data_IF_721802996332
#
_entry.id   IF_721802996332
#
_cell.length_a   1.000
_cell.length_b   1.000
_cell.length_c   1.000
_cell.angle_alpha   90.00
_cell.angle_beta   90.00
_cell.angle_gamma   90.00
#
_symmetry.space_group_name_H-M   'P 1'
#
loop_
_entity.id
_entity.type
_entity.pdbx_description
1 polymer ?
#
# COMPACT_ATOMS: atom_id res chain seq x y z
N UNK A 1 -17.28 -22.04 4.92
CA UNK A 1 -16.39 -22.23 3.44
C UNK A 1 -15.13 -21.78 3.93
N UNK A 2 -14.05 -22.02 3.31
CA UNK A 2 -13.09 -21.73 3.65
C UNK A 2 -12.58 -20.21 3.04
N UNK A 3 -12.13 -19.39 3.95
CA UNK A 3 -11.80 -18.24 4.27
C UNK A 3 -10.11 -17.80 3.73
N UNK A 4 -9.80 -17.19 3.06
CA UNK A 4 -8.60 -17.00 2.41
C UNK A 4 -7.85 -16.54 3.46
N UNK A 5 -6.68 -16.87 3.91
CA UNK A 5 -5.90 -15.87 4.79
C UNK A 5 -5.40 -14.54 3.92
N UNK A 6 -5.23 -13.90 4.85
CA UNK A 6 -4.42 -12.55 4.49
C UNK A 6 -3.05 -12.62 3.89
N UNK A 7 -2.60 -11.46 3.32
CA UNK A 7 -0.74 -11.91 2.97
C UNK A 7 0.00 -10.80 3.66
N UNK A 8 0.02 -11.14 4.94
CA UNK A 8 0.71 -9.77 5.71
C UNK A 8 2.18 -10.38 5.27
N UNK A 9 2.80 -11.64 4.96
CA UNK A 9 4.31 -11.63 4.74
C UNK A 9 4.43 -10.70 3.04
N UNK A 10 3.50 -10.15 2.31
CA UNK A 10 3.62 -9.79 1.30
C UNK A 10 3.22 -8.08 1.94
N UNK A 11 2.26 -8.05 2.23
CA UNK A 11 2.34 -6.29 2.34
C UNK A 11 3.35 -5.72 3.57
N UNK A 12 4.47 -6.93 4.52
CA UNK A 12 5.13 -6.50 5.29
C UNK A 12 6.15 -5.63 3.98
N UNK A 13 6.33 -6.93 3.27
CA UNK A 13 7.54 -6.50 2.21
C UNK A 13 7.14 -5.46 1.36
N UNK A 14 6.05 -5.13 0.68
CA UNK A 14 5.82 -3.68 0.29
C UNK A 14 6.02 -2.73 0.97
N UNK A 15 5.81 -2.75 2.29
CA UNK A 15 5.85 -1.41 3.26
C UNK A 15 7.31 -1.27 3.68
N UNK A 16 8.35 -2.41 3.79
CA UNK A 16 9.84 -2.30 4.19
C UNK A 16 10.54 -1.86 2.33
N UNK A 17 10.26 -2.50 1.32
CA UNK A 17 10.31 -2.15 0.30
C UNK A 17 9.98 -0.91 -0.17
N UNK A 18 9.06 -0.48 -0.25
CA UNK A 18 8.40 0.70 -1.24
C UNK A 18 7.35 1.88 -0.33
N UNK A 19 7.07 1.90 0.72
CA UNK A 19 6.22 2.82 1.35
C UNK A 19 6.99 3.07 2.07
N UNK A 20 7.89 2.94 3.30
CA UNK A 20 8.97 3.46 4.05
C UNK A 20 9.61 5.08 3.03
N UNK A 21 10.35 6.22 3.92
CA UNK A 21 11.23 6.89 3.30
C UNK A 21 12.38 6.29 3.12
N UNK A 22 12.88 6.80 1.98
CA UNK A 22 14.31 5.91 1.24
C UNK A 22 14.99 5.75 2.51
N UNK A 23 15.56 6.46 3.47
CA UNK A 23 16.66 6.16 4.51
C UNK A 23 16.25 4.65 5.11
N UNK A 24 15.05 4.32 5.45
CA UNK A 24 14.39 3.10 6.14
C UNK A 24 13.73 1.98 5.40
N UNK A 25 14.26 1.86 4.15
CA UNK A 25 13.75 1.11 3.33
C UNK A 25 14.53 -0.39 3.03
N UNK A 26 14.07 -1.45 3.41
CA UNK A 26 14.97 -2.74 2.68
C UNK A 26 15.11 -2.53 1.20
N UNK A 27 15.68 -3.78 0.74
CA UNK A 27 16.09 -4.07 -0.69
C UNK A 27 14.74 -4.97 -0.76
N UNK A 28 14.40 -4.69 -2.44
CA UNK A 28 13.69 -5.32 -3.14
C UNK A 28 13.22 -6.86 -3.06
N UNK A 29 14.66 -7.75 -2.79
CA UNK A 29 14.76 -9.29 -2.57
C UNK A 29 13.88 -9.73 -1.99
N UNK A 30 13.38 -9.02 -0.93
CA UNK A 30 12.44 -9.95 0.33
C UNK A 30 10.89 -9.85 -0.37
N UNK A 31 10.76 -9.17 -1.17
CA UNK A 31 9.43 -8.70 -1.46
C UNK A 31 9.17 -10.01 -3.10
N UNK A 32 10.50 -10.58 -3.74
CA UNK A 32 10.46 -10.96 -4.83
C UNK A 32 10.76 -12.65 -4.33
N UNK A 33 11.54 -12.96 -3.45
CA UNK A 33 11.92 -14.29 -2.94
C UNK A 33 10.88 -14.62 -1.80
N UNK A 34 10.43 -13.79 -0.66
CA UNK A 34 9.48 -14.16 0.03
C UNK A 34 7.94 -14.23 0.00
N UNK A 35 7.23 -13.02 -0.98
CA UNK A 35 5.96 -13.36 -1.24
C UNK A 35 5.93 -13.06 -2.51
N UNK A 36 6.27 -12.85 -3.27
CA UNK A 36 5.67 -13.06 -4.81
C UNK A 36 5.71 -14.50 -5.61
N UNK A 37 7.65 -14.86 -5.53
CA UNK A 37 7.85 -16.16 -6.55
C UNK A 37 7.14 -17.48 -5.44
N UNK A 38 7.51 -17.42 -4.35
CA UNK A 38 7.12 -18.75 -3.18
C UNK A 38 5.90 -19.19 -3.71
N UNK A 39 5.01 -18.62 -4.43
CA UNK A 39 3.41 -19.46 -3.81
C UNK A 39 2.96 -19.96 -5.04
N UNK A 40 4.17 -19.66 -6.53
CA UNK A 40 3.34 -20.87 -7.71
C UNK A 40 4.53 -21.82 -7.93
N UNK A 41 5.60 -21.54 -7.65
CA UNK A 41 6.74 -22.38 -7.94
C UNK A 41 7.14 -23.25 -6.82
N UNK A 42 7.74 -22.84 -5.35
CA UNK A 42 7.76 -23.74 -4.80
C UNK A 42 6.97 -25.14 -3.81
N UNK A 43 7.49 -26.30 -4.48
CA UNK A 43 6.98 -27.61 -4.10
C UNK A 43 6.13 -27.33 -2.51
N UNK A 44 6.25 -26.09 -1.72
CA UNK A 44 5.75 -26.46 -0.53
C UNK A 44 4.14 -25.53 -0.73
N UNK A 45 3.75 -24.44 -1.43
CA UNK A 45 3.08 -24.05 -1.63
C UNK A 45 2.35 -24.10 -2.82
N UNK A 46 2.33 -25.17 -3.75
CA UNK A 46 1.85 -25.34 -4.82
C UNK A 46 0.39 -25.70 -5.38
N UNK A 47 0.13 -26.00 -4.03
CA UNK A 47 -1.32 -26.30 -3.33
C UNK A 47 -2.26 -25.31 -2.72
N UNK A 48 -1.50 -24.17 -2.51
CA UNK A 48 -2.40 -23.69 -1.48
C UNK A 48 -2.87 -22.38 -2.47
N UNK A 49 -3.99 -22.31 -2.66
CA UNK A 49 -5.11 -21.24 -2.76
C UNK A 49 -4.22 -19.89 -2.48
N UNK A 50 -4.14 -19.06 -3.47
CA UNK A 50 -3.45 -17.49 -3.60
C UNK A 50 -3.99 -16.96 -2.28
N UNK A 51 -2.67 -16.59 -1.21
CA UNK A 51 -3.74 -15.45 -0.56
C UNK A 51 -4.46 -14.10 -0.51
N UNK A 52 -4.80 -13.74 -0.17
CA UNK A 52 -5.57 -12.37 -0.13
C UNK A 52 -4.54 -11.40 0.23
N UNK A 53 -4.03 -10.46 -1.18
CA UNK A 53 -2.87 -9.68 -1.23
C UNK A 53 -3.65 -8.45 -1.13
N UNK A 54 -2.77 -7.70 -0.31
CA UNK A 54 -3.66 -6.11 -0.54
C UNK A 54 -1.53 -5.32 0.16
N UNK A 55 -2.24 -3.67 -0.04
CA UNK A 55 -0.85 -3.15 -0.18
C UNK A 55 -1.39 -2.41 1.35
N UNK A 56 -2.27 -1.90 1.40
CA UNK A 56 -3.10 -1.23 2.46
C UNK A 56 -4.51 -1.83 3.61
N UNK A 57 -4.33 -1.90 4.52
CA UNK A 57 -6.32 -1.98 5.25
C UNK A 57 -6.68 -1.04 5.72
N UNK A 58 -7.82 -1.12 6.35
CA UNK A 58 -7.93 0.24 6.80
C UNK A 58 -7.93 0.21 8.70
N UNK A 59 -7.40 -0.49 9.11
CA UNK A 59 -7.01 -0.47 10.62
C UNK A 59 -6.00 -0.01 10.85
N UNK A 60 -4.57 -0.34 9.80
CA UNK A 60 -3.54 0.10 10.35
C UNK A 60 -2.67 1.54 10.35
N UNK A 61 -3.32 2.40 9.34
CA UNK A 61 -2.85 3.52 8.42
C UNK A 61 -3.15 4.69 8.64
N UNK A 62 -4.60 4.86 7.82
CA UNK A 62 -4.99 6.11 7.57
C UNK A 62 -5.69 6.56 9.06
N UNK A 63 -6.45 5.63 10.04
CA UNK A 63 -6.75 6.09 10.91
C UNK A 63 -5.55 6.08 12.22
N UNK A 64 -4.48 5.71 12.58
CA UNK A 64 -3.28 6.23 13.07
C UNK A 64 -2.29 7.25 12.32
N UNK A 65 -2.80 7.67 11.02
CA UNK A 65 -2.55 8.66 10.67
C UNK A 65 -2.64 9.74 11.46
N UNK A 66 -4.17 9.80 10.90
CA UNK A 66 -5.48 11.16 11.62
C UNK A 66 -4.97 11.17 12.84
N UNK A 67 -5.15 10.27 13.61
CA UNK A 67 -4.50 10.34 14.91
C UNK A 67 -3.54 11.52 15.32
N UNK A 68 -2.27 10.67 14.34
CA UNK A 68 -1.11 11.38 15.25
C UNK A 68 -1.29 12.87 14.44
N UNK A 69 -1.69 13.09 13.06
CA UNK A 69 -1.97 14.03 12.79
C UNK A 69 -2.87 15.23 13.66
N UNK A 70 -3.70 14.80 14.20
CA UNK A 70 -4.67 15.59 15.39
C UNK A 70 -3.51 15.64 16.40
N UNK A 71 -2.66 14.68 17.17
CA UNK A 71 -1.93 15.12 17.96
C UNK A 71 -0.70 15.58 17.68
N UNK A 72 -0.80 16.21 16.79
CA UNK A 72 0.93 16.49 16.48
C UNK A 72 1.10 17.87 15.92
N UNK A 73 -0.28 18.54 15.55
CA UNK A 73 -0.89 19.64 14.91
C UNK A 73 -2.14 20.24 15.07
N UNK A 74 -3.40 19.87 15.39
CA UNK A 74 -4.06 20.20 16.18
C UNK A 74 -4.54 20.33 17.37
N UNK A 75 -4.44 18.91 18.10
CA UNK A 75 -4.73 19.15 19.33
C UNK A 75 -4.13 18.03 20.42
N UNK A 76 -2.73 18.51 20.91
CA UNK A 76 -1.83 17.99 21.58
C UNK A 76 -2.20 17.23 22.95
N UNK A 77 -3.33 17.38 23.51
CA UNK A 77 -3.90 16.35 24.22
C UNK A 77 -4.72 15.75 24.06
N UNK A 78 -4.89 15.45 22.30
CA UNK A 78 -5.77 14.39 22.04
C UNK A 78 -5.36 13.16 22.64
N UNK A 79 -6.33 11.83 23.26
CA UNK A 79 -5.66 10.99 23.40
C UNK A 79 -5.54 10.25 21.78
N UNK A 80 -6.03 10.25 20.90
CA UNK A 80 -5.54 9.42 19.37
C UNK A 80 -6.57 8.80 19.18
N UNK A 81 -8.20 8.87 20.34
CA UNK A 81 -9.32 7.79 19.92
C UNK A 81 -10.62 8.14 19.89
N UNK A 82 -10.59 9.90 20.24
CA UNK A 82 -11.70 10.42 19.98
C UNK A 82 -11.35 11.44 19.80
N UNK A 83 -12.15 12.53 18.43
CA UNK A 83 -11.78 13.21 17.46
C UNK A 83 -13.04 14.27 17.20
N UNK A 84 -13.46 15.01 17.31
CA UNK A 84 -14.42 16.23 16.50
C UNK A 84 -14.31 16.35 15.12
N UNK A 85 -15.16 16.23 14.49
CA UNK A 85 -15.37 16.35 13.15
C UNK A 85 -14.95 17.63 12.60
N UNK A 86 -14.25 18.77 13.28
CA UNK A 86 -13.61 19.81 12.84
C UNK A 86 -11.94 19.07 13.28
N UNK A 87 -11.34 18.55 13.90
CA UNK A 87 -10.75 18.18 13.76
C UNK A 87 -10.22 17.27 13.01
N UNK A 88 -11.04 16.38 12.49
CA UNK A 88 -10.92 15.46 11.69
C UNK A 88 -10.82 15.63 10.12
N UNK A 89 -11.63 16.91 10.23
CA UNK A 89 -11.62 17.68 8.39
C UNK A 89 -10.22 18.20 8.55
N UNK A 90 -9.50 19.23 9.64
CA UNK A 90 -8.16 19.73 9.71
C UNK A 90 -7.31 18.59 9.45
N UNK A 91 -7.49 17.72 9.57
CA UNK A 91 -6.22 16.48 9.70
C UNK A 91 -6.76 15.92 8.51
N UNK A 92 -8.15 15.85 7.95
CA UNK A 92 -7.57 15.16 6.24
C UNK A 92 -7.25 16.32 5.24
N UNK A 93 -7.35 17.42 5.27
CA UNK A 93 -6.90 18.85 4.65
C UNK A 93 -4.98 18.45 4.75
N UNK A 94 -4.47 18.41 6.06
CA UNK A 94 -3.03 18.07 6.12
C UNK A 94 -2.54 16.71 5.43
N UNK A 95 -3.19 15.65 5.53
CA UNK A 95 -3.80 14.48 5.00
C UNK A 95 -3.24 14.38 3.45
N UNK A 96 -4.39 15.10 2.81
CA UNK A 96 -4.51 14.94 1.09
C UNK A 96 -3.44 15.94 0.79
N UNK A 97 -2.74 16.95 1.74
CA UNK A 97 -1.59 17.96 0.90
C UNK A 97 -0.86 16.68 1.28
N UNK A 98 -0.32 16.45 2.54
CA UNK A 98 0.87 15.69 2.56
C UNK A 98 1.06 13.92 1.69
N UNK A 99 -0.04 13.80 1.06
CA UNK A 99 0.11 12.76 0.05
C UNK A 99 0.37 13.34 -1.37
N UNK A 100 0.23 14.46 -1.72
CA UNK A 100 0.67 14.98 -2.47
C UNK A 100 2.19 15.49 -2.72
N UNK A 101 2.68 15.52 -1.42
CA UNK A 101 3.70 16.19 -1.44
C UNK A 101 5.12 15.21 -1.52
N UNK A 102 6.37 15.61 -2.01
CA UNK A 102 7.25 15.26 -2.48
C UNK A 102 8.17 14.51 -0.85
N UNK A 103 7.87 15.31 -0.12
CA UNK A 103 8.50 15.24 0.96
C UNK A 103 7.60 14.79 2.15
N UNK A 104 6.90 13.60 2.00
CA UNK A 104 5.75 13.11 3.38
C UNK A 104 6.57 13.06 4.44
N UNK A 105 5.74 13.57 5.40
CA UNK A 105 5.76 13.55 6.86
C UNK A 105 4.59 12.51 7.88
N UNK A 106 3.66 12.53 6.94
CA UNK A 106 2.51 10.92 7.57
C UNK A 106 2.37 10.22 6.69
N UNK A 107 2.45 10.20 5.16
CA UNK A 107 1.56 9.24 4.13
C UNK A 107 2.79 8.55 3.79
N UNK A 108 2.75 7.62 3.13
CA UNK A 108 3.39 6.36 2.72
C UNK A 108 4.01 6.98 1.44
N UNK A 109 4.79 6.24 1.24
CA UNK A 109 5.55 6.37 -0.45
C UNK A 109 5.20 5.25 -1.27
N UNK A 110 5.28 5.60 -2.61
CA UNK A 110 4.47 4.66 -3.55
C UNK A 110 3.93 4.11 -3.77
N UNK A 111 2.96 4.42 -3.34
CA UNK A 111 1.49 3.18 -3.04
C UNK A 111 0.89 3.20 -4.49
N UNK A 112 1.44 3.81 -5.66
CA UNK A 112 1.10 3.14 -7.17
C UNK A 112 1.98 2.05 -7.36
N UNK A 113 3.42 2.00 -7.04
CA UNK A 113 4.08 1.09 -7.31
C UNK A 113 4.14 -0.25 -6.66
N UNK A 114 3.58 -0.19 -5.71
CA UNK A 114 3.16 -1.63 -4.65
C UNK A 114 1.82 -1.77 -5.71
N UNK A 115 0.74 -0.69 -5.69
CA UNK A 115 -0.08 -1.74 -6.43
C UNK A 115 0.43 -2.10 -7.60
N UNK A 116 1.11 -1.61 -8.25
CA UNK A 116 1.94 -2.18 -9.68
C UNK A 116 1.99 -3.43 -9.77
N UNK A 117 3.28 -3.81 -8.53
CA UNK A 117 3.86 -4.81 -8.20
C UNK A 117 2.48 -6.14 -8.12
N UNK A 118 1.76 -5.65 -6.86
CA UNK A 118 0.43 -6.53 -6.08
C UNK A 118 -0.42 -7.04 -7.64
N UNK A 119 -0.66 -6.28 -8.20
CA UNK A 119 -1.70 -6.00 -9.56
C UNK A 119 -1.45 -6.74 -10.77
N UNK A 120 0.10 -6.82 -11.25
CA UNK A 120 0.13 -7.52 -12.09
C UNK A 120 1.15 -9.23 -12.02
N UNK A 121 0.96 -9.27 -10.63
CA UNK A 121 1.19 -10.66 -10.27
C UNK A 121 0.37 -11.72 -10.56
N UNK A 122 0.46 -12.60 -11.35
CA UNK A 122 -1.02 -13.42 -11.73
C UNK A 122 -1.51 -14.35 -10.72
N UNK A 123 -0.58 -14.43 -10.18
CA UNK A 123 -0.89 -15.63 -8.63
C UNK A 123 -1.53 -14.94 -6.95
N UNK A 124 -1.64 -13.45 -7.40
CA UNK A 124 -2.12 -12.46 -6.02
C UNK A 124 -3.74 -12.75 -6.23
N UNK A 125 -4.27 -12.41 -5.22
CA UNK A 125 -6.00 -12.61 -5.49
C UNK A 125 -6.02 -10.75 -4.55
N UNK A 126 -5.78 -9.82 -5.43
CA UNK A 126 -5.97 -8.94 -5.02
C UNK A 126 -6.76 -7.80 -4.08
N UNK A 127 -6.75 -7.48 -3.21
CA UNK A 127 -7.63 -6.28 -2.72
C UNK A 127 -7.02 -4.85 -3.29
N UNK A 128 -8.30 -4.06 -3.50
CA UNK A 128 -7.87 -2.61 -3.57
C UNK A 128 -8.17 -2.10 -2.37
N UNK A 129 -7.75 -1.50 -1.58
CA UNK A 129 -8.06 -0.44 -1.09
C UNK A 129 -8.76 1.02 -0.92
N UNK A 130 -10.38 0.64 -0.55
CA UNK A 130 -10.99 2.05 -1.00
C UNK A 130 -10.36 3.43 -0.37
N UNK A 131 -10.10 3.47 0.20
CA UNK A 131 -9.09 5.11 0.86
C UNK A 131 -8.18 4.97 0.07
N UNK A 132 -7.40 4.27 -0.90
CA UNK A 132 -6.42 4.94 -1.51
C UNK A 132 -6.63 5.05 -2.88
N UNK A 133 -8.44 4.81 -3.45
CA UNK A 133 -8.96 5.32 -4.50
C UNK A 133 -9.16 7.13 -4.52
N UNK A 134 -9.97 6.77 -3.38
CA UNK A 134 -10.62 8.03 -2.87
C UNK A 134 -10.29 8.43 -1.65
N UNK A 135 -10.47 9.90 -1.52
CA UNK A 135 -9.76 10.84 0.15
C UNK A 135 -11.16 10.98 0.75
N UNK A 136 -10.58 11.42 1.90
CA UNK A 136 -12.14 12.36 2.92
C UNK A 136 -11.77 13.52 2.80
N UNK A 137 -12.55 14.14 3.00
CA UNK A 137 -12.66 15.43 3.15
C UNK A 137 -13.48 15.89 5.03
N UNK A 138 -13.12 14.93 5.70
CA UNK A 138 -13.97 14.53 6.86
C UNK A 138 -15.35 14.11 7.36
N UNK A 139 -15.69 14.03 6.18
CA UNK A 139 -17.57 13.93 6.09
C UNK A 139 -17.55 12.24 5.28
N UNK A 140 -17.08 12.67 3.78
CA UNK A 140 -17.32 11.58 2.54
C UNK A 140 -15.82 11.32 2.09
N UNK A 141 -16.33 10.29 1.95
CA UNK A 141 -14.70 9.85 0.41
C UNK A 141 -15.42 9.79 -0.59
N UNK A 142 -15.34 11.15 -1.34
CA UNK A 142 -16.02 11.08 -2.29
C UNK A 142 -15.22 12.13 -3.42
N UNK A 143 -14.24 12.17 -2.80
CA UNK A 143 -12.60 13.36 -4.32
C UNK A 143 -11.89 11.98 -4.13
N UNK A 144 -11.27 11.47 -5.65
CA UNK A 144 -10.19 10.91 -6.09
C UNK A 144 -9.27 11.51 -5.69
N UNK A 145 -8.53 10.42 -5.05
CA UNK A 145 -6.88 9.86 -4.49
C UNK A 145 -6.00 10.98 -5.81
N UNK A 146 -4.43 11.13 -5.57
CA UNK A 146 -3.46 11.12 -6.47
C UNK A 146 -3.68 9.97 -6.64
N UNK A 147 -3.68 8.57 -6.26
CA UNK A 147 -3.21 7.28 -6.51
C UNK A 147 -4.60 6.89 -7.87
N UNK A 148 -5.56 7.43 -7.91
CA UNK A 148 -7.03 6.72 -8.49
C UNK A 148 -6.21 6.40 -10.24
N UNK A 149 -6.03 7.20 -10.67
CA UNK A 149 -5.84 6.92 -12.08
C UNK A 149 -4.76 5.80 -12.47
N UNK A 150 -4.15 5.92 -11.67
CA UNK A 150 -2.60 4.94 -11.59
C UNK A 150 -3.24 3.53 -11.16
N UNK A 151 -4.24 3.44 -10.14
CA UNK A 151 -4.69 2.22 -9.65
C UNK A 151 -5.63 2.07 -10.62
N UNK A 152 -6.50 2.57 -11.37
CA UNK A 152 -7.35 2.35 -12.20
C UNK A 152 -6.98 1.61 -13.24
N UNK A 153 -5.86 2.36 -14.12
CA UNK A 153 -4.92 1.44 -14.71
C UNK A 153 -4.42 0.12 -15.11
N UNK A 154 -4.13 0.25 -13.88
CA UNK A 154 -3.70 -0.96 -13.24
C UNK A 154 -4.70 -2.20 -13.15
N UNK A 155 -5.74 -1.83 -12.44
CA UNK A 155 -6.72 -2.67 -12.74
C UNK A 155 -7.27 -3.31 -14.00
N UNK A 156 -7.24 -2.37 -14.61
CA UNK A 156 -8.06 -2.53 -15.96
C UNK A 156 -6.52 -3.44 -17.01
N UNK A 157 -5.89 -3.33 -16.63
CA UNK A 157 -4.23 -4.05 -16.90
C UNK A 157 -4.68 -5.39 -16.39
N UNK A 158 -4.75 -5.64 -14.99
CA UNK A 158 -5.05 -6.84 -14.83
C UNK A 158 -6.05 -7.74 -15.35
N UNK A 159 -7.05 -7.04 -15.68
CA UNK A 159 -8.21 -7.94 -15.99
C UNK A 159 -7.62 -8.65 -17.41
N UNK A 160 -7.42 -7.45 -18.13
CA UNK A 160 -6.76 -7.72 -19.29
C UNK A 160 -5.73 -8.56 -20.12
N UNK A 161 -4.63 -8.64 -18.94
CA UNK A 161 -3.21 -9.09 -19.59
C UNK A 161 -2.67 -10.08 -18.22
N UNK A 162 -2.87 -9.88 -16.90
CA UNK A 162 -2.43 -10.62 -16.03
C UNK A 162 -2.81 -12.03 -15.91
N UNK A 163 -2.45 -12.82 -17.19
CA UNK A 163 -2.75 -14.78 -17.02
C UNK A 163 -1.51 -15.32 -17.56
N UNK A 164 -0.98 -16.50 -17.46
CA UNK A 164 -0.13 -17.22 -18.29
C UNK A 164 1.30 -17.15 -17.31
N UNK A 165 2.13 -17.63 -17.87
CA UNK A 165 3.60 -17.23 -17.53
C UNK A 165 4.00 -16.36 -17.03
N UNK A 166 4.86 -15.93 -16.27
CA UNK A 166 5.18 -15.00 -15.31
C UNK A 166 6.54 -15.50 -14.83
N UNK A 167 7.78 -14.11 -15.42
CA UNK A 167 9.10 -14.04 -14.30
C UNK A 167 9.05 -12.90 -14.18
N UNK A 168 9.90 -12.78 -12.90
CA UNK A 168 10.40 -11.86 -11.95
C UNK A 168 12.08 -11.45 -12.30
N UNK A 169 12.39 -10.64 -12.45
CA UNK A 169 14.44 -10.55 -12.20
C UNK A 169 14.19 -8.88 -11.88
N UNK A 170 15.36 -9.24 -10.36
CA UNK A 170 15.49 -7.53 -9.88
C UNK A 170 16.88 -7.52 -11.10
N UNK A 171 16.77 -6.36 -11.54
CA UNK A 171 18.06 -5.79 -12.08
C UNK A 171 18.87 -4.47 -11.58
N UNK A 172 20.20 -4.09 -10.14
CA UNK A 172 20.31 -3.00 -9.98
C UNK A 172 20.93 -2.07 -10.76
N UNK A 173 20.30 -0.87 -10.97
CA UNK A 173 20.77 -0.01 -11.99
C UNK A 173 21.71 1.00 -10.96
N UNK A 174 23.28 0.66 -10.80
CA UNK A 174 23.82 1.87 -10.35
C UNK A 174 24.45 0.86 -9.14
N UNK A 175 25.89 1.13 -8.73
CA UNK A 175 26.70 0.80 -7.46
C UNK A 175 26.28 1.65 -6.16
N UNK A 176 25.89 1.33 -5.37
CA UNK A 176 25.54 1.80 -3.73
C UNK A 176 24.37 2.48 -3.69
N UNK A 177 23.03 2.71 -4.43
CA UNK A 177 21.59 2.84 -3.97
C UNK A 177 21.18 1.59 -4.46
N UNK A 178 20.55 0.92 -3.35
CA UNK A 178 19.27 -0.06 -2.87
C UNK A 178 18.11 0.72 -2.92
N UNK A 179 18.30 2.20 -2.86
CA UNK A 179 16.91 3.06 -2.74
C UNK A 179 16.33 3.35 -3.90
N UNK A 180 15.80 2.70 -4.91
CA UNK A 180 15.38 2.58 -6.14
C UNK A 180 13.98 3.11 -5.72
#
# INVERSE_FOLDING_TARGET
>A
GAQLPMDDPMHLALVYSLLRPIGNRSGVEPLISNSLNDRSESGKNSKRMANYSFVRAHDSEVQSIIGQIIKNEINPQSTGNTFTLDEMKKAFEIYNRDMRSANKQYTQYNIPSAYALMLTHKDTVPRVYYGDMYTDDGQYMAQKSPYYDAIETLLKGRIRYAAGGQDMKVNYIGYGNTNG
#
